data_IF_916765757116
#
_entry.id   IF_916765757116
#
_cell.length_a   1.000
_cell.length_b   1.000
_cell.length_c   1.000
_cell.angle_alpha   90.00
_cell.angle_beta   90.00
_cell.angle_gamma   90.00
#
_symmetry.space_group_name_H-M   'P 1'
#
loop_
_entity.id
_entity.type
_entity.pdbx_description
1 polymer ?
#
# COMPACT_ATOMS: atom_id res chain seq x y z
N UNK A 1 -17.68 30.35 -49.18
CA UNK A 1 -17.39 29.10 -48.43
C UNK A 1 -17.64 27.87 -48.75
N UNK A 2 -16.95 27.38 -49.38
CA UNK A 2 -16.72 25.98 -50.02
C UNK A 2 -17.06 24.58 -49.27
N UNK A 3 -18.22 24.02 -49.70
CA UNK A 3 -18.64 22.68 -49.14
C UNK A 3 -17.26 21.66 -47.92
N UNK A 4 -16.21 21.74 -48.36
CA UNK A 4 -15.04 21.56 -47.98
C UNK A 4 -14.22 22.23 -46.50
N UNK A 5 -14.61 23.01 -46.64
CA UNK A 5 -14.03 24.13 -45.53
C UNK A 5 -15.10 24.21 -44.41
N UNK A 6 -16.75 23.69 -44.69
CA UNK A 6 -17.25 23.92 -43.49
C UNK A 6 -17.48 22.10 -42.78
N UNK A 7 -16.94 20.86 -43.77
CA UNK A 7 -17.21 19.71 -42.91
C UNK A 7 -15.59 19.81 -42.10
N UNK A 8 -14.35 20.44 -42.82
CA UNK A 8 -13.37 20.80 -41.93
C UNK A 8 -13.43 20.95 -40.21
N UNK A 9 -14.05 22.32 -40.06
CA UNK A 9 -14.41 22.77 -38.87
C UNK A 9 -15.26 22.22 -38.48
N UNK A 10 -15.64 21.58 -38.68
CA UNK A 10 -17.29 20.36 -37.74
C UNK A 10 -16.15 19.06 -37.24
N UNK A 11 -15.07 18.64 -38.02
CA UNK A 11 -14.42 17.33 -37.31
C UNK A 11 -13.41 18.15 -36.29
N UNK A 12 -12.64 18.97 -36.50
CA UNK A 12 -11.75 19.32 -35.22
C UNK A 12 -12.60 20.11 -34.30
N UNK A 13 -13.41 19.67 -33.71
CA UNK A 13 -14.04 20.69 -32.72
C UNK A 13 -14.55 19.31 -31.63
N UNK A 14 -14.67 18.21 -31.93
CA UNK A 14 -15.01 16.98 -31.28
C UNK A 14 -14.19 16.68 -30.44
N UNK A 15 -13.92 17.23 -28.96
CA UNK A 15 -12.71 16.43 -28.08
C UNK A 15 -13.32 15.00 -27.97
N UNK A 16 -12.29 14.26 -28.13
CA UNK A 16 -12.57 12.62 -27.77
C UNK A 16 -13.24 12.53 -26.22
N UNK A 17 -14.47 11.58 -25.81
CA UNK A 17 -14.52 11.23 -24.57
C UNK A 17 -13.51 11.25 -24.05
N UNK A 18 -13.30 11.74 -22.77
CA UNK A 18 -12.27 11.32 -22.13
C UNK A 18 -12.28 9.88 -21.20
N UNK A 19 -11.72 9.04 -21.59
CA UNK A 19 -12.09 7.50 -20.90
C UNK A 19 -12.37 7.17 -19.67
N UNK A 20 -13.93 7.10 -19.09
CA UNK A 20 -14.17 7.23 -17.59
C UNK A 20 -13.29 5.78 -17.14
N UNK A 21 -11.99 5.93 -16.62
CA UNK A 21 -11.94 4.77 -15.83
C UNK A 21 -12.74 4.58 -14.50
N UNK A 22 -13.16 3.39 -14.24
CA UNK A 22 -14.10 2.54 -13.59
C UNK A 22 -13.57 2.25 -11.99
N UNK A 23 -13.57 3.25 -11.33
CA UNK A 23 -13.30 3.08 -9.64
C UNK A 23 -13.13 1.84 -9.42
N UNK A 24 -11.79 1.60 -9.16
CA UNK A 24 -11.70 0.00 -9.08
C UNK A 24 -11.52 0.14 -6.79
N UNK A 25 -11.90 -0.79 -6.49
CA UNK A 25 -11.29 -0.78 -5.00
C UNK A 25 -9.71 -1.05 -4.32
N UNK A 26 -9.47 -0.67 -4.19
CA UNK A 26 -7.83 -0.64 -4.14
C UNK A 26 -7.59 -1.99 -2.74
N UNK A 27 -6.60 -2.45 -3.26
CA UNK A 27 -5.96 -3.44 -2.58
C UNK A 27 -5.47 -3.59 -1.29
N UNK A 28 -5.34 -2.05 -1.06
CA UNK A 28 -4.60 -1.56 0.63
C UNK A 28 -5.69 -0.24 1.19
N UNK A 29 -5.80 -0.40 2.29
CA UNK A 29 -6.77 0.32 2.96
C UNK A 29 -5.69 1.99 3.03
N UNK A 30 -6.26 2.84 2.97
CA UNK A 30 -5.83 3.75 3.13
C UNK A 30 -6.17 5.06 4.46
N UNK A 31 -5.42 5.43 5.37
CA UNK A 31 -5.48 5.82 6.61
C UNK A 31 -5.45 7.74 6.40
N UNK A 32 -5.90 8.40 7.34
CA UNK A 32 -5.40 9.27 7.24
C UNK A 32 -3.71 9.73 7.81
N UNK A 33 -3.52 9.02 8.85
CA UNK A 33 -2.04 9.34 9.28
C UNK A 33 -1.93 8.08 9.81
N UNK A 34 -0.54 7.96 10.20
CA UNK A 34 0.10 5.89 10.63
C UNK A 34 -0.30 6.01 12.01
N UNK A 35 -0.66 7.01 12.85
CA UNK A 35 -0.88 7.02 13.99
C UNK A 35 -2.76 5.97 14.38
N UNK A 36 -3.51 6.90 13.52
CA UNK A 36 -4.81 6.19 13.13
C UNK A 36 -4.73 4.62 12.49
N UNK A 37 -3.92 4.38 11.64
CA UNK A 37 -3.63 3.16 11.22
C UNK A 37 -2.96 2.21 12.07
N UNK A 38 -2.74 2.71 13.29
CA UNK A 38 -2.21 1.45 14.24
C UNK A 38 -3.10 1.58 15.40
N UNK A 39 -3.83 2.32 15.88
CA UNK A 39 -4.95 2.53 16.48
C UNK A 39 -6.06 1.73 15.88
N UNK A 40 -6.30 1.79 14.72
CA UNK A 40 -7.73 1.46 14.07
C UNK A 40 -7.74 -0.48 14.34
N UNK A 41 -6.83 -0.58 15.15
CA UNK A 41 -7.28 -2.77 15.84
C UNK A 41 -6.37 -2.96 14.65
N UNK A 42 -5.73 -3.04 13.58
CA UNK A 42 -5.05 -3.72 12.49
C UNK A 42 -4.19 -4.89 13.13
N UNK A 43 -4.25 -6.17 12.33
CA UNK A 43 -3.85 -6.90 12.82
C UNK A 43 -1.94 -6.84 12.12
N UNK A 44 -1.10 -7.71 13.14
CA UNK A 44 0.24 -7.85 12.28
C UNK A 44 0.26 -7.98 10.96
N UNK A 45 1.43 -7.54 10.57
CA UNK A 45 1.61 -7.77 9.19
C UNK A 45 0.44 -7.20 7.58
N UNK A 46 -0.82 -6.25 8.08
CA UNK A 46 -1.37 -5.75 7.43
C UNK A 46 -0.49 -4.40 6.81
N UNK A 47 -1.19 -4.46 5.35
CA UNK A 47 -0.72 -3.28 4.78
C UNK A 47 -1.45 -2.12 4.66
N UNK A 48 -0.75 -0.83 4.34
CA UNK A 48 -1.64 -0.01 4.79
C UNK A 48 -0.87 1.09 3.82
N UNK A 49 -1.70 2.48 2.97
CA UNK A 49 -0.92 3.64 2.98
C UNK A 49 -1.87 4.85 3.69
N UNK A 50 -1.06 5.85 3.70
CA UNK A 50 -1.08 7.13 4.17
C UNK A 50 -1.89 8.51 3.27
N UNK A 51 -2.86 9.44 3.68
CA UNK A 51 -3.38 10.27 2.65
C UNK A 51 -2.01 10.78 2.17
N UNK A 52 -1.61 11.25 0.80
CA UNK A 52 -0.88 12.19 0.88
C UNK A 52 0.56 11.57 1.16
N UNK A 53 0.87 10.28 1.18
CA UNK A 53 2.05 9.31 1.23
C UNK A 53 1.94 8.33 -0.46
N UNK A 54 2.87 8.02 -1.24
CA UNK A 54 3.16 7.33 -1.83
C UNK A 54 4.14 6.17 -1.81
N UNK A 55 4.27 6.41 -0.59
CA UNK A 55 4.59 4.53 0.64
C UNK A 55 3.80 3.87 0.91
N UNK A 56 3.80 2.97 1.01
CA UNK A 56 3.17 1.30 1.84
C UNK A 56 3.93 1.12 2.94
N UNK A 57 3.30 1.15 3.59
CA UNK A 57 3.49 0.63 5.23
C UNK A 57 3.08 -0.74 5.57
N UNK A 58 3.52 -1.41 6.65
CA UNK A 58 3.32 -2.84 7.21
C UNK A 58 3.21 -2.89 8.72
N UNK A 59 1.77 -3.20 9.07
CA UNK A 59 1.94 -3.01 10.83
C UNK A 59 3.16 -4.22 11.12
N UNK A 60 3.69 -3.76 12.45
CA UNK A 60 4.55 -4.93 12.94
C UNK A 60 5.09 -4.59 14.47
N UNK A 61 5.92 -5.72 15.24
CA UNK A 61 5.76 -5.64 16.49
C UNK A 61 7.35 -4.71 16.39
N UNK A 62 7.61 -3.92 17.64
CA UNK A 62 8.26 -2.81 17.99
C UNK A 62 9.46 -3.46 18.05
N UNK A 63 10.90 -3.82 17.52
CA UNK A 63 12.04 -4.72 18.25
C UNK A 63 13.01 -3.65 18.90
N UNK A 64 13.13 -2.80 18.94
CA UNK A 64 14.36 -1.42 19.14
C UNK A 64 14.17 -1.47 20.85
N UNK A 65 14.16 -2.77 21.58
CA UNK A 65 14.15 -2.93 23.01
C UNK A 65 13.01 -1.96 23.94
N UNK A 66 13.37 -1.60 25.24
CA UNK A 66 12.14 -1.18 26.02
C UNK A 66 11.96 0.19 26.11
N UNK A 67 12.53 1.08 25.62
CA UNK A 67 12.48 2.50 24.67
C UNK A 67 11.03 2.14 23.75
N UNK A 68 10.64 1.65 22.91
CA UNK A 68 9.80 1.39 21.95
C UNK A 68 8.56 0.77 21.94
N UNK A 69 8.97 0.52 23.54
CA UNK A 69 7.46 -0.06 24.13
C UNK A 69 6.88 0.76 24.84
N UNK A 70 7.79 2.05 25.34
CA UNK A 70 7.57 3.04 26.52
C UNK A 70 6.44 3.53 26.31
N UNK A 71 6.17 3.82 25.02
CA UNK A 71 4.96 4.79 24.90
C UNK A 71 3.79 3.89 24.91
N UNK A 72 3.65 2.55 25.43
CA UNK A 72 2.68 1.94 25.48
C UNK A 72 2.10 1.21 23.77
N UNK A 73 2.91 1.35 23.34
CA UNK A 73 2.32 1.15 21.90
C UNK A 73 2.99 -0.09 21.42
N UNK A 74 2.30 -0.99 21.01
CA UNK A 74 2.40 -2.44 20.72
C UNK A 74 2.52 -2.68 19.19
N UNK A 75 2.41 -1.43 18.32
CA UNK A 75 2.29 -2.13 16.76
C UNK A 75 2.94 -0.63 16.32
N UNK A 76 3.96 -0.78 15.70
CA UNK A 76 4.67 -0.26 14.63
C UNK A 76 4.36 -0.11 13.32
N UNK A 77 4.84 1.21 12.37
CA UNK A 77 4.71 0.76 11.03
C UNK A 77 5.99 0.66 10.07
N UNK A 78 6.21 -0.58 9.42
CA UNK A 78 7.32 -0.51 8.06
C UNK A 78 7.50 0.53 7.10
N UNK A 79 7.86 1.52 6.91
CA UNK A 79 7.28 2.01 5.53
C UNK A 79 8.21 1.44 4.25
N UNK A 80 8.15 1.20 3.39
CA UNK A 80 8.29 0.84 2.23
C UNK A 80 8.21 2.00 0.74
N UNK A 81 9.72 2.69 1.08
CA UNK A 81 9.36 3.83 -0.31
C UNK A 81 9.67 3.60 -1.47
N UNK A 82 8.72 3.52 -2.31
CA UNK A 82 9.26 3.76 -4.10
C UNK A 82 10.35 4.43 -4.38
N UNK A 83 11.12 3.90 -5.29
CA UNK A 83 12.51 4.07 -5.69
C UNK A 83 13.31 3.51 -4.66
N UNK A 84 13.25 3.11 -3.24
CA UNK A 84 14.43 2.62 -2.68
C UNK A 84 14.74 1.59 -3.04
N UNK A 85 16.02 0.96 -2.56
CA UNK A 85 16.95 -0.44 -2.52
C UNK A 85 16.30 -0.71 -1.32
N UNK A 86 16.13 -0.29 -0.19
CA UNK A 86 16.48 -1.08 1.62
C UNK A 86 15.28 -0.05 2.05
N UNK A 87 13.69 -1.19 1.93
CA UNK A 87 13.40 -1.79 2.04
C UNK A 87 13.08 -1.37 0.50
N UNK A 88 12.82 -2.07 -0.34
CA UNK A 88 12.51 -2.55 -2.27
C UNK A 88 10.82 -2.10 -1.69
N UNK A 89 9.86 -1.22 -1.91
CA UNK A 89 8.79 -0.98 -2.26
C UNK A 89 8.16 -1.94 -3.30
N UNK A 90 8.97 -2.97 -4.12
CA UNK A 90 7.86 -4.02 -4.83
C UNK A 90 7.06 -4.38 -4.34
N UNK A 91 5.84 -4.75 -5.15
CA UNK A 91 4.76 -5.30 -4.27
C UNK A 91 4.88 -6.67 -4.02
N UNK A 92 6.09 -7.35 -4.42
CA UNK A 92 6.22 -8.77 -3.81
C UNK A 92 6.99 -8.58 -2.82
N UNK A 93 7.55 -7.76 -2.43
CA UNK A 93 8.75 -7.80 -1.52
C UNK A 93 7.65 -7.45 0.15
N UNK A 94 7.24 -5.96 0.10
CA UNK A 94 5.95 -5.74 0.97
C UNK A 94 5.21 -6.96 1.22
N UNK A 95 4.51 -7.36 0.68
CA UNK A 95 3.96 -8.50 0.69
C UNK A 95 4.33 -9.51 0.95
N UNK A 96 5.57 -10.43 0.77
CA UNK A 96 6.47 -11.68 1.90
C UNK A 96 7.21 -11.32 3.09
N UNK A 97 7.08 -9.30 3.40
CA UNK A 97 7.66 -9.04 4.95
C UNK A 97 5.64 -9.19 5.47
N UNK A 98 5.47 -8.59 4.86
CA UNK A 98 3.49 -8.39 5.41
C UNK A 98 3.55 -10.01 5.95
N UNK A 99 3.38 -11.18 5.36
CA UNK A 99 2.96 -12.55 5.08
C UNK A 99 4.26 -12.99 6.69
N UNK A 100 4.97 -12.82 6.18
CA UNK A 100 6.38 -13.17 7.74
C UNK A 100 5.83 -12.45 8.83
N UNK A 101 5.58 -11.12 8.80
CA UNK A 101 4.96 -10.50 9.96
C UNK A 101 3.97 -10.86 10.59
N UNK A 102 2.76 -11.22 9.92
CA UNK A 102 1.30 -11.76 10.47
C UNK A 102 1.95 -13.08 10.82
N UNK A 103 3.05 -13.98 10.37
CA UNK A 103 3.28 -15.64 11.20
C UNK A 103 4.13 -14.89 11.76
N UNK A 104 4.57 -14.41 12.07
CA UNK A 104 5.39 -13.88 13.19
C UNK A 104 4.78 -13.54 14.31
N UNK A 105 4.16 -13.05 14.34
CA UNK A 105 3.31 -12.05 15.10
C UNK A 105 2.22 -11.96 15.33
N UNK A 106 1.41 -12.19 14.36
CA UNK A 106 0.02 -12.61 14.54
C UNK A 106 -0.55 -14.00 14.16
N UNK A 107 -1.66 -13.99 14.60
CA UNK A 107 -2.32 -15.62 14.78
C UNK A 107 -2.41 -16.50 13.62
N UNK A 108 -1.96 -16.23 12.82
CA UNK A 108 -2.03 -16.93 11.60
C UNK A 108 -0.83 -18.07 11.33
N UNK A 109 -1.34 -19.63 11.22
CA UNK A 109 -0.27 -20.78 11.31
C UNK A 109 -0.41 -21.51 10.17
N UNK A 110 -1.14 -20.94 9.08
CA UNK A 110 -2.15 -21.88 8.05
C UNK A 110 -0.28 -22.12 7.35
N UNK A 111 -0.62 -23.26 6.66
CA UNK A 111 0.54 -23.83 5.96
C UNK A 111 0.77 -23.05 4.27
N UNK A 112 0.20 -22.84 4.13
CA UNK A 112 -0.18 -21.75 2.44
C UNK A 112 0.94 -20.57 2.78
N UNK A 113 1.19 -20.46 4.25
CA UNK A 113 2.46 -19.12 3.67
C UNK A 113 3.78 -19.92 3.91
N UNK A 114 3.99 -21.34 4.07
CA UNK A 114 5.65 -22.19 4.26
C UNK A 114 6.72 -21.62 3.72
N UNK A 115 6.35 -20.60 2.09
CA UNK A 115 6.67 -20.23 1.12
C UNK A 115 7.72 -18.62 1.71
N UNK A 116 7.44 -18.55 2.62
CA UNK A 116 7.73 -16.87 2.80
C UNK A 116 8.53 -16.99 4.72
N UNK A 117 8.93 -18.21 4.70
CA UNK A 117 9.20 -18.81 5.65
C UNK A 117 10.89 -18.34 5.69
N UNK A 118 11.72 -17.24 6.72
CA UNK A 118 12.96 -17.24 6.41
C UNK A 118 14.17 -18.80 6.68
N UNK A 119 15.09 -18.21 5.13
CA UNK A 119 15.84 -19.24 5.28
C UNK A 119 17.39 -18.71 6.95
N UNK A 120 17.18 -19.84 7.52
CA UNK A 120 17.89 -19.37 8.88
C UNK A 120 19.47 -19.48 8.38
#
# INVERSE_FOLDING_TARGET
MNIVEAIQILDEGQEKPKEKTKAQKSRVKVYPTIDKALKSGSPYGTIFSTKGADRLYVVTKPTWGKKSKSGGKTKVAKGFTPGSATPSAKWTSVKAYAVRTMKKHGSQKSSKFRKYKEHK
#
